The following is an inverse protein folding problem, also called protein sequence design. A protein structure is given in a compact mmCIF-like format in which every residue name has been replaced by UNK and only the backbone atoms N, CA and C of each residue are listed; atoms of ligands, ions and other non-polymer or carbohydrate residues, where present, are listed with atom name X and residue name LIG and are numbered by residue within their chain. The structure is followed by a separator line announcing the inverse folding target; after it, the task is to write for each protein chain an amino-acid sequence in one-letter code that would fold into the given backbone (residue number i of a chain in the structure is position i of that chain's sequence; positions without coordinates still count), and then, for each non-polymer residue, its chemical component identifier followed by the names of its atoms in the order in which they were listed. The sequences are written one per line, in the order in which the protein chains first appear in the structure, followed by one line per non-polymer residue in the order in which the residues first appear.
data_IF_473291798932
#
_entry.id   IF_473291798932
#
_cell.length_a   1.000
_cell.length_b   1.000
_cell.length_c   1.000
_cell.angle_alpha   90.00
_cell.angle_beta   90.00
_cell.angle_gamma   90.00
#
_symmetry.space_group_name_H-M   'P 1'
#
loop_
_entity.id
_entity.type
_entity.pdbx_description
1 polymer ?
#
# COMPACT_ATOMS: atom_id res chain seq x y z
N UNK A 1 11.16 -0.12 -12.55
CA UNK A 1 10.35 -0.48 -11.46
C UNK A 1 9.64 -1.45 -11.37
N UNK A 2 9.44 -2.38 -10.50
CA UNK A 2 8.76 -3.29 -10.58
C UNK A 2 7.12 -3.47 -9.70
N UNK A 3 6.24 -3.41 -9.83
CA UNK A 3 4.75 -3.82 -8.76
C UNK A 3 4.62 -4.94 -8.82
N UNK A 4 4.36 -5.54 -7.28
CA UNK A 4 3.78 -6.68 -7.51
C UNK A 4 2.22 -6.70 -7.88
N UNK A 5 1.82 -8.00 -8.62
CA UNK A 5 0.00 -7.97 -9.02
C UNK A 5 -0.66 -8.02 -7.76
N UNK A 6 0.01 -8.39 -6.70
CA UNK A 6 -1.16 -8.24 -5.65
C UNK A 6 -1.23 -6.91 -4.70
N UNK A 7 -0.30 -5.64 -5.08
CA UNK A 7 -0.48 -4.76 -4.57
C UNK A 7 -1.25 -3.56 -5.27
N UNK A 8 -2.13 -3.94 -6.12
CA UNK A 8 -2.99 -3.04 -6.63
C UNK A 8 -4.59 -3.25 -5.99
N UNK A 9 -4.92 -2.27 -4.86
CA UNK A 9 -6.14 -1.90 -4.56
C UNK A 9 -7.03 -1.44 -5.52
N UNK A 10 -7.85 -0.87 -5.52
CA UNK A 10 -9.19 -0.51 -6.18
C UNK A 10 -9.00 0.85 -5.95
N UNK A 11 -8.33 1.50 -4.72
CA UNK A 11 -8.25 3.05 -4.47
C UNK A 11 -7.14 3.19 -5.67
N UNK A 12 -5.94 2.40 -6.07
CA UNK A 12 -5.32 2.53 -7.42
C UNK A 12 -5.60 2.55 -8.47
N UNK A 13 -6.63 2.77 -8.75
CA UNK A 13 -7.66 2.34 -10.30
C UNK A 13 -8.22 3.77 -10.47
N UNK A 14 -7.99 4.81 -10.95
CA UNK A 14 -8.62 5.97 -11.51
C UNK A 14 -9.53 5.56 -12.83
N UNK A 15 -10.75 5.76 -12.84
CA UNK A 15 -11.93 5.29 -14.08
C UNK A 15 -11.48 6.43 -14.82
N UNK A 16 -11.43 6.61 -16.68
CA UNK A 16 -11.35 7.93 -16.96
C UNK A 16 -12.54 8.32 -17.33
N UNK A 17 -12.67 9.61 -18.32
CA UNK A 17 -13.98 9.62 -18.99
C UNK A 17 -13.58 8.84 -20.58
N UNK A 18 -15.18 8.31 -20.75
CA UNK A 18 -15.47 7.39 -21.91
C UNK A 18 -14.60 8.59 -23.05
N UNK A 19 -14.34 7.55 -24.02
CA UNK A 19 -14.06 8.51 -25.03
C UNK A 19 -15.14 8.92 -25.74
N UNK A 20 -14.60 10.08 -26.82
CA UNK A 20 -15.80 10.51 -27.46
C UNK A 20 -16.31 10.11 -28.45
N UNK A 21 -17.50 10.37 -28.96
CA UNK A 21 -18.64 9.60 -30.34
C UNK A 21 -17.87 9.81 -31.10
N UNK A 22 -16.59 10.75 -31.77
CA UNK A 22 -16.20 10.61 -33.30
C UNK A 22 -14.81 9.54 -32.89
N UNK A 23 -14.18 9.17 -31.96
CA UNK A 23 -13.42 8.17 -31.80
C UNK A 23 -14.13 6.97 -32.37
N UNK A 24 -12.75 6.37 -32.89
CA UNK A 24 -12.52 4.77 -33.44
C UNK A 24 -13.22 3.96 -32.62
N UNK A 25 -13.07 4.23 -31.39
CA UNK A 25 -13.81 3.13 -29.81
C UNK A 25 -14.69 4.16 -29.38
N UNK A 26 -15.73 4.55 -29.59
CA UNK A 26 -16.49 5.72 -29.18
C UNK A 26 -16.79 4.67 -27.96
N UNK A 27 -16.97 6.06 -26.94
CA UNK A 27 -17.60 4.80 -25.57
C UNK A 27 -17.05 4.73 -24.64
N UNK A 28 -15.64 3.79 -25.12
CA UNK A 28 -14.87 3.08 -24.46
C UNK A 28 -14.48 3.92 -23.18
N UNK A 29 -14.31 2.92 -21.98
CA UNK A 29 -13.99 3.40 -20.24
C UNK A 29 -12.28 2.58 -20.88
N UNK A 30 -11.39 3.38 -20.20
CA UNK A 30 -9.98 3.17 -19.58
C UNK A 30 -10.04 3.38 -18.15
N UNK A 31 -9.24 2.81 -17.84
CA UNK A 31 -8.26 3.78 -16.57
C UNK A 31 -6.99 4.10 -16.39
N UNK A 32 -6.55 4.69 -15.41
CA UNK A 32 -5.26 5.15 -15.25
C UNK A 32 -4.59 4.24 -14.00
N UNK A 33 -3.44 3.27 -13.79
CA UNK A 33 -2.84 3.59 -12.57
C UNK A 33 -2.58 4.41 -11.55
N UNK A 34 -2.87 4.69 -10.55
CA UNK A 34 -2.47 5.89 -9.53
C UNK A 34 -1.39 5.19 -9.05
N UNK A 35 0.03 5.38 -9.04
CA UNK A 35 1.08 4.67 -8.31
C UNK A 35 1.18 5.43 -7.01
N UNK A 36 1.11 6.72 -6.84
CA UNK A 36 0.88 7.13 -5.54
C UNK A 36 -0.16 6.27 -4.50
N UNK A 37 -0.81 6.09 -4.60
CA UNK A 37 -2.01 5.00 -4.17
C UNK A 37 -1.73 3.49 -3.80
N UNK A 38 -0.17 3.45 -4.62
CA UNK A 38 0.45 2.16 -3.89
C UNK A 38 1.49 2.18 -3.28
N UNK A 39 1.23 1.28 -2.14
CA UNK A 39 2.29 1.74 -0.99
C UNK A 39 3.78 1.51 -1.17
N UNK A 40 4.82 2.31 -0.53
CA UNK A 40 5.84 3.13 -1.66
C UNK A 40 6.61 1.39 -1.52
N UNK A 41 6.55 0.38 -0.71
CA UNK A 41 7.13 -0.65 -0.37
C UNK A 41 6.90 -1.62 -1.63
N UNK A 42 5.93 -1.44 -2.63
CA UNK A 42 5.38 -2.48 -3.30
C UNK A 42 6.08 -1.55 -4.48
N UNK A 43 6.56 -0.53 -4.71
CA UNK A 43 7.16 0.22 -5.75
C UNK A 43 8.81 -0.11 -5.56
N UNK A 44 9.03 -1.38 -6.50
CA UNK A 44 9.93 -1.70 -6.31
C UNK A 44 11.47 -1.57 -7.15
N UNK A 45 12.06 -0.16 -7.47
CA UNK A 45 13.05 0.08 -8.48
C UNK A 45 13.62 -1.15 -8.71
N UNK A 46 14.44 -1.18 -10.24
CA UNK A 46 15.13 -2.31 -10.62
C UNK A 46 15.93 -1.83 -11.41
N UNK A 47 16.19 -0.23 -11.98
CA UNK A 47 17.25 0.75 -12.35
C UNK A 47 16.77 1.98 -11.42
N UNK A 48 17.73 3.11 -11.17
CA UNK A 48 17.81 4.13 -10.55
C UNK A 48 19.07 5.01 -11.27
N UNK A 49 18.45 6.13 -11.69
CA UNK A 49 19.35 6.96 -12.37
C UNK A 49 20.19 6.13 -13.14
N UNK A 50 19.51 5.12 -13.94
CA UNK A 50 20.64 4.90 -15.00
C UNK A 50 21.18 3.40 -14.62
N UNK A 51 21.68 3.13 -12.85
CA UNK A 51 21.74 2.37 -12.49
C UNK A 51 21.10 1.16 -11.92
N UNK A 52 21.83 -0.44 -12.35
CA UNK A 52 20.94 -1.49 -12.09
C UNK A 52 20.84 -1.24 -10.27
N UNK A 53 19.61 -2.10 -9.71
CA UNK A 53 19.56 -2.37 -8.35
C UNK A 53 20.18 -3.91 -8.57
N UNK A 54 20.81 -4.36 -7.18
CA UNK A 54 21.35 -5.52 -7.08
C UNK A 54 20.21 -6.69 -6.89
N UNK A 55 20.08 -7.81 -7.89
CA UNK A 55 19.30 -8.35 -8.19
C UNK A 55 18.62 -9.26 -6.81
N UNK A 56 19.59 -9.26 -5.50
CA UNK A 56 19.18 -9.93 -4.17
C UNK A 56 18.32 -8.78 -4.00
N UNK A 57 18.55 -7.76 -3.45
CA UNK A 57 17.80 -6.32 -3.01
C UNK A 57 16.67 -6.17 -3.42
N UNK A 58 16.20 -6.56 -5.16
CA UNK A 58 14.65 -6.83 -5.39
C UNK A 58 14.17 -7.54 -5.35
N UNK A 59 14.36 -8.30 -5.20
CA UNK A 59 14.13 -10.19 -4.35
C UNK A 59 13.64 -10.21 -3.06
N UNK A 60 14.02 -9.57 -2.47
CA UNK A 60 14.19 -9.18 -0.56
C UNK A 60 13.35 -8.22 -0.98
N UNK A 61 12.52 -6.78 -1.74
CA UNK A 61 11.85 -6.07 -1.54
C UNK A 61 10.57 -6.88 -1.69
N UNK A 62 10.27 -7.58 -3.14
CA UNK A 62 9.19 -8.42 -3.21
C UNK A 62 9.02 -9.44 -2.11
N UNK A 63 10.18 -10.30 -1.73
CA UNK A 63 9.69 -11.18 -0.22
C UNK A 63 8.84 -10.30 0.76
N UNK A 64 9.28 -9.39 1.08
CA UNK A 64 8.69 -8.98 1.94
C UNK A 64 7.29 -8.33 2.05
N UNK A 65 6.68 -8.23 1.35
CA UNK A 65 5.19 -8.27 0.33
C UNK A 65 4.29 -9.27 0.19
N UNK A 66 5.28 -10.54 0.41
CA UNK A 66 4.57 -11.72 -0.44
C UNK A 66 3.75 -12.27 0.23
N UNK A 67 3.75 -11.97 1.29
CA UNK A 67 2.72 -12.58 2.64
C UNK A 67 1.30 -12.02 2.22
N UNK A 68 1.53 -10.65 1.66
CA UNK A 68 0.02 -10.29 1.85
C UNK A 68 -0.68 -10.58 0.46
N UNK A 69 0.10 -11.33 -0.18
CA UNK A 69 -0.90 -11.74 -1.67
C UNK A 69 -2.02 -13.07 -0.99
N UNK A 70 -1.41 -13.46 0.15
CA UNK A 70 -2.31 -14.67 0.83
C UNK A 70 -3.93 -14.33 1.37
N UNK A 71 -3.72 -12.87 1.52
CA UNK A 71 -4.79 -12.35 1.71
C UNK A 71 -6.21 -12.14 0.90
N UNK A 72 -7.64 -11.87 1.20
CA UNK A 72 -8.63 -12.36 0.30
C UNK A 72 -8.19 -10.62 -0.26
N UNK A 73 -9.36 -10.64 -1.91
CA UNK A 73 -8.89 -9.55 -2.33
C UNK A 73 -9.70 -7.83 -1.82
N UNK A 74 -10.27 -8.05 -0.47
CA UNK A 74 -11.35 -7.18 -0.30
C UNK A 74 -10.15 -6.84 1.30
N UNK A 75 -9.89 -8.14 1.90
CA UNK A 75 -9.40 -7.97 3.04
C UNK A 75 -7.50 -6.92 2.71
N UNK A 76 -6.95 -7.20 1.54
CA UNK A 76 -6.15 -7.31 0.87
C UNK A 76 -5.88 -5.56 0.69
N UNK A 77 -7.21 -5.05 -0.62
CA UNK A 77 -7.14 -3.75 -0.32
C UNK A 77 -7.13 -2.87 0.54
N UNK A 78 -7.97 -3.20 1.99
CA UNK A 78 -7.77 -2.50 3.11
C UNK A 78 -6.15 -2.32 3.84
N UNK A 79 -5.56 -3.44 3.77
CA UNK A 79 -4.13 -3.97 4.26
C UNK A 79 -3.42 -2.96 3.71
N UNK A 80 -3.48 -3.06 1.84
CA UNK A 80 -2.63 -1.60 0.79
C UNK A 80 -2.70 -0.51 1.73
N UNK A 81 -3.64 -0.29 1.67
CA UNK A 81 -4.24 1.41 2.10
C UNK A 81 -3.95 1.77 3.17
N UNK A 82 -4.26 1.09 4.27
CA UNK A 82 -3.10 1.20 5.48
C UNK A 82 -2.20 1.35 5.68
N UNK A 83 -1.44 0.24 4.93
CA UNK A 83 0.15 0.37 4.85
C UNK A 83 0.74 1.34 4.10
N UNK A 84 0.16 1.83 3.28
CA UNK A 84 0.39 2.63 2.51
C UNK A 84 0.61 4.37 3.40
N UNK A 85 -0.83 4.50 3.63
CA UNK A 85 -0.67 5.19 5.09
C UNK A 85 -0.23 5.96 5.70
N UNK A 86 0.51 4.69 6.46
CA UNK A 86 1.69 4.23 7.35
C UNK A 86 2.71 5.08 6.51
N UNK A 87 3.15 3.93 5.41
CA UNK A 87 4.64 4.50 4.93
C UNK A 87 4.76 5.74 4.43
N UNK A 88 3.58 6.22 4.08
CA UNK A 88 3.49 7.72 3.46
C UNK A 88 3.59 8.85 4.34
N UNK A 89 3.79 8.49 5.29
CA UNK A 89 4.00 9.11 6.70
C UNK A 89 4.78 8.92 7.54
N UNK A 90 6.27 8.62 6.83
CA UNK A 90 7.41 7.80 7.25
C UNK A 90 7.26 7.18 9.07
N UNK A 91 6.03 6.49 9.37
CA UNK A 91 5.90 6.13 10.68
C UNK A 91 6.43 4.61 10.55
N UNK A 92 7.89 4.66 11.33
CA UNK A 92 8.63 3.89 11.65
C UNK A 92 8.24 3.31 13.16
N UNK A 93 7.77 4.10 14.47
CA UNK A 93 6.30 3.35 15.28
C UNK A 93 5.37 4.80 16.04
N UNK A 94 4.34 4.03 16.17
CA UNK A 94 3.25 4.67 16.66
C UNK A 94 2.44 3.85 17.03
N UNK A 95 1.52 4.75 17.68
CA UNK A 95 0.00 4.35 18.98
C UNK A 95 -0.89 4.21 18.05
N UNK A 96 -1.90 3.49 18.20
CA UNK A 96 -3.23 2.87 18.17
C UNK A 96 -4.09 4.13 17.87
N UNK A 97 -4.02 5.18 18.82
CA UNK A 97 -4.01 6.51 18.70
C UNK A 97 -4.24 7.57 17.83
N UNK A 98 -2.61 7.22 17.55
CA UNK A 98 -1.96 8.03 16.16
C UNK A 98 -2.56 7.69 14.71
N UNK A 99 -2.70 6.25 14.88
CA UNK A 99 -3.37 5.50 13.95
C UNK A 99 -4.66 5.67 13.34
N UNK A 100 -5.50 6.49 14.35
CA UNK A 100 -6.61 6.85 14.11
C UNK A 100 -6.93 8.04 13.44
N UNK A 101 -5.39 8.64 13.09
CA UNK A 101 -5.31 9.62 12.31
C UNK A 101 -5.80 9.86 10.46
N UNK A 102 -5.34 8.51 10.45
CA UNK A 102 -5.89 7.67 9.24
C UNK A 102 -7.63 7.81 8.55
N UNK A 103 -8.45 7.93 9.87
CA UNK A 103 -9.78 7.99 9.80
C UNK A 103 -10.26 9.10 8.20
N UNK A 104 -10.04 9.74 8.31
CA UNK A 104 -10.73 11.10 7.59
C UNK A 104 -10.02 10.33 6.03
N UNK A 105 -8.91 9.77 5.59
CA UNK A 105 -8.45 9.16 4.52
C UNK A 105 -9.10 7.99 3.97
N UNK A 106 -8.89 7.56 5.03
CA UNK A 106 -9.53 5.98 5.16
C UNK A 106 -11.12 6.48 4.49
N UNK A 107 -12.19 7.12 5.12
CA UNK A 107 -13.36 7.50 5.41
C UNK A 107 -13.59 7.67 3.36
N UNK A 108 -12.65 8.62 3.28
CA UNK A 108 -12.87 8.64 1.51
C UNK A 108 -13.06 7.55 0.76
N UNK A 109 -11.76 6.41 1.20
CA UNK A 109 -11.61 5.45 0.25
C UNK A 109 -12.65 4.53 0.26
N UNK A 110 -13.28 4.13 1.64
CA UNK A 110 -14.57 3.20 1.97
C UNK A 110 -15.48 4.15 2.31
N UNK A 111 -16.51 5.24 1.86
CA UNK A 111 -17.78 5.93 2.11
C UNK A 111 -18.37 4.95 2.83
N UNK A 112 -18.66 3.45 2.65
CA UNK A 112 -19.97 2.55 3.41
C UNK A 112 -19.63 1.80 4.49
N UNK A 113 -18.26 2.57 5.22
CA UNK A 113 -17.62 1.56 6.57
C UNK A 113 -17.87 3.09 7.47
N UNK A 114 -18.94 2.64 8.40
CA UNK A 114 -19.11 3.67 9.41
C UNK A 114 -18.25 3.44 11.10
N UNK A 115 -17.39 2.15 10.91
CA UNK A 115 -16.53 1.50 11.84
C UNK A 115 -14.88 1.84 11.69
N UNK A 116 -14.80 2.44 11.01
CA UNK A 116 -13.39 2.95 10.58
C UNK A 116 -11.93 2.86 11.41
N UNK A 117 -12.16 3.28 12.57
CA UNK A 117 -10.94 2.65 13.84
C UNK A 117 -11.08 1.89 14.02
N UNK A 118 -12.37 0.87 14.15
CA UNK A 118 -12.20 -0.93 14.17
C UNK A 118 -11.54 -1.58 13.20
N UNK A 119 -11.74 -0.67 12.20
CA UNK A 119 -11.30 -1.59 10.50
C UNK A 119 -9.77 -1.01 10.72
N UNK A 120 -9.32 0.05 11.23
CA UNK A 120 -7.85 0.30 11.36
C UNK A 120 -7.13 -0.72 12.02
N UNK A 121 -7.73 -0.72 13.50
CA UNK A 121 -7.33 -2.22 14.81
C UNK A 121 -7.40 -3.28 14.25
N UNK A 122 -8.25 -3.67 13.01
CA UNK A 122 -7.87 -4.97 12.39
C UNK A 122 -7.01 -4.59 11.70
N UNK A 123 -7.35 -3.90 10.48
CA UNK A 123 -5.52 -3.84 9.40
C UNK A 123 -4.33 -3.80 10.10
N UNK A 124 -4.45 -3.24 11.40
CA UNK A 124 -2.77 -3.47 12.19
C UNK A 124 -2.71 -4.79 12.72
N UNK A 125 -3.99 -5.29 12.72
CA UNK A 125 -3.21 -6.69 13.41
C UNK A 125 -2.98 -7.63 12.01
N UNK A 126 -3.80 -7.25 11.32
CA UNK A 126 -3.56 -8.44 9.81
C UNK A 126 -1.86 -8.20 9.22
N UNK A 127 -1.42 -6.97 9.03
CA UNK A 127 -0.30 -6.75 9.29
C UNK A 127 1.21 -7.29 10.09
N UNK A 128 0.27 -6.93 11.02
CA UNK A 128 1.33 -8.01 12.07
C UNK A 128 1.30 -9.39 11.89
N UNK A 129 -0.02 -10.19 11.76
CA UNK A 129 0.56 -11.65 11.30
C UNK A 129 0.78 -11.75 10.04
N UNK A 130 0.91 -10.53 9.08
CA UNK A 130 1.93 -11.00 7.55
C UNK A 130 3.07 -10.37 7.69
N UNK A 131 3.83 -10.00 9.12
CA UNK A 131 5.16 -9.88 9.55
C UNK A 131 5.84 -8.71 9.05
N UNK A 132 4.50 -7.32 8.79
CA UNK A 132 4.72 -6.63 7.98
C UNK A 132 4.81 -4.96 9.60
N UNK A 133 4.09 -5.33 10.77
CA UNK A 133 4.37 -4.99 11.75
C UNK A 133 4.52 -5.54 12.92
N UNK A 134 5.23 -5.26 13.89
CA UNK A 134 5.64 -5.42 15.21
C UNK A 134 4.52 -4.70 16.20
N UNK A 135 3.56 -5.70 17.41
CA UNK A 135 2.88 -5.07 18.56
C UNK A 135 4.48 -5.38 19.64
N UNK A 136 4.88 -3.91 19.92
CA UNK A 136 5.64 -3.89 21.12
C UNK A 136 4.86 -4.14 22.90
N UNK A 137 3.87 -3.21 22.53
CA UNK A 137 3.14 -3.57 23.77
C UNK A 137 1.73 -2.76 23.98
N UNK A 138 1.02 -2.62 24.71
CA UNK A 138 -0.72 -2.40 24.32
C UNK A 138 -0.46 -1.20 24.05
N UNK A 139 -1.40 -1.08 22.72
CA UNK A 139 -1.19 0.02 21.89
C UNK A 139 -0.35 1.02 20.63
N UNK A 140 1.19 -0.11 21.07
CA UNK A 140 2.14 0.56 20.44
C UNK A 140 2.43 -0.50 19.52
N UNK A 141 2.87 0.01 17.75
CA UNK A 141 3.51 -0.78 17.06
C UNK A 141 4.35 -0.03 16.44
N UNK A 142 4.87 -0.91 15.50
CA UNK A 142 6.45 -0.53 14.54
C UNK A 142 6.06 -1.08 13.75
N UNK A 143 6.85 -0.81 12.57
CA UNK A 143 7.43 -1.71 11.33
C UNK A 143 8.41 -2.50 11.99
N UNK A 144 8.13 -3.71 11.43
CA UNK A 144 9.26 -5.09 11.33
C UNK A 144 10.50 -4.79 10.72
N UNK A 145 11.33 -4.91 11.64
CA UNK A 145 13.01 -4.96 11.66
C UNK A 145 13.50 -5.07 10.29
N UNK A 146 12.82 -6.36 10.01
CA UNK A 146 13.16 -7.15 8.33
C UNK A 146 12.06 -6.29 7.20
N UNK A 147 11.11 -5.75 7.74
CA UNK A 147 10.69 -5.12 6.90
C UNK A 147 11.06 -3.74 6.74
N UNK A 148 11.60 -3.08 7.29
CA UNK A 148 12.36 -1.89 6.82
C UNK A 148 13.90 -1.71 6.12
N UNK A 149 14.47 -2.95 6.28
CA UNK A 149 16.28 -3.53 6.10
C UNK A 149 16.16 -3.26 4.21
N UNK A 150 15.16 -2.69 3.43
CA UNK A 150 15.63 -2.55 2.16
C UNK A 150 14.95 -1.36 1.48
N UNK A 151 15.51 -1.45 0.72
CA UNK A 151 15.87 0.56 -0.08
C UNK A 151 14.91 1.12 0.33
N UNK A 152 15.35 2.10 1.18
CA UNK A 152 14.78 3.82 1.42
C UNK A 152 14.93 4.01 0.32
N UNK A 153 13.95 5.10 -0.20
CA UNK A 153 13.33 5.59 -1.20
C UNK A 153 14.22 6.39 -0.77
N UNK A 154 14.95 7.40 -1.56
CA UNK A 154 15.33 8.64 -1.70
C UNK A 154 13.82 9.46 -2.37
N UNK A 155 13.73 10.74 -1.27
CA UNK A 155 12.70 11.24 -1.36
C UNK A 155 13.22 12.48 -2.63
N UNK A 156 12.31 12.39 -3.64
CA UNK A 156 12.10 13.31 -4.40
C UNK A 156 11.77 14.61 -3.82
#
# INVERSE_FOLDING_TARGET
MLVPHYAFSVSAILKRKPLAATARRAGWIGCNIQLENIPPAARIPVIIEGAFLEKSMVRDSYSRLKSLQTLSTTQRGWTLDVLRLIQVREWTGFSTKQAYSLESELRTLYPTNSHIKEKIRQQLQVLRNQGVLEHVQRGVWRLATHFQAGYAPVAT
#
